data_IF_443426086924
#
_entry.id   IF_443426086924
#
_cell.length_a   1.000
_cell.length_b   1.000
_cell.length_c   1.000
_cell.angle_alpha   90.00
_cell.angle_beta   90.00
_cell.angle_gamma   90.00
#
_symmetry.space_group_name_H-M   'P 1'
#
loop_
_entity.id
_entity.type
_entity.pdbx_description
1 polymer ?
#
# COMPACT_ATOMS: atom_id res chain seq x y z
N UNK A 1 46.88 0.47 61.97
CA UNK A 1 46.65 -0.79 63.12
C UNK A 1 47.49 -1.70 62.37
N UNK A 2 48.48 -1.68 63.28
CA UNK A 2 49.15 -2.99 62.95
C UNK A 2 50.13 -3.43 64.96
N UNK A 3 50.47 -4.70 65.37
CA UNK A 3 50.95 -4.58 66.63
C UNK A 3 52.45 -4.01 66.46
N UNK A 4 52.57 -2.70 67.34
CA UNK A 4 53.50 -2.01 67.03
C UNK A 4 54.75 -2.36 67.27
N UNK A 5 55.60 -2.51 65.81
CA UNK A 5 57.19 -3.61 66.07
C UNK A 5 58.17 -2.18 66.23
N UNK A 6 57.79 -1.15 66.02
CA UNK A 6 58.65 0.25 65.44
C UNK A 6 58.56 0.66 67.41
N UNK A 7 58.02 0.37 68.60
CA UNK A 7 58.42 0.69 69.93
C UNK A 7 59.43 -0.22 70.61
N UNK A 8 60.71 0.26 70.68
CA UNK A 8 61.73 -0.69 71.30
C UNK A 8 61.15 -0.85 72.70
N UNK A 9 61.13 -2.38 73.38
CA UNK A 9 61.46 -3.56 74.73
C UNK A 9 59.64 -3.32 75.08
N UNK A 10 58.96 -3.59 74.07
CA UNK A 10 57.57 -4.28 73.83
C UNK A 10 57.46 -5.64 74.41
N UNK A 11 58.37 -6.56 74.17
CA UNK A 11 58.51 -7.56 74.08
C UNK A 11 57.79 -8.70 73.07
N UNK A 12 57.66 -7.97 72.08
CA UNK A 12 56.90 -8.69 70.88
C UNK A 12 58.47 -10.18 70.39
N UNK A 13 57.76 -11.36 70.18
CA UNK A 13 58.35 -12.16 69.87
C UNK A 13 57.25 -12.87 68.17
N UNK A 14 58.36 -12.63 67.28
CA UNK A 14 57.44 -12.85 65.65
C UNK A 14 56.69 -11.99 65.40
N UNK A 15 56.21 -11.02 65.87
CA UNK A 15 55.17 -9.92 65.93
C UNK A 15 54.39 -9.96 66.80
N UNK A 16 54.01 -10.95 67.36
CA UNK A 16 52.82 -11.08 68.75
C UNK A 16 53.46 -10.90 70.16
N UNK A 17 52.40 -10.24 70.86
CA UNK A 17 52.71 -10.39 72.22
C UNK A 17 53.10 -11.67 72.74
N UNK A 18 53.99 -11.37 73.74
CA UNK A 18 54.13 -12.37 74.65
C UNK A 18 54.29 -12.13 76.03
N UNK A 19 53.93 -13.20 77.04
CA UNK A 19 53.54 -13.17 78.33
C UNK A 19 55.18 -13.07 79.36
N UNK A 20 55.31 -12.77 80.31
CA UNK A 20 56.66 -12.18 80.84
C UNK A 20 57.18 -14.34 81.31
N UNK A 21 58.61 -14.56 81.01
CA UNK A 21 59.19 -15.60 81.32
C UNK A 21 60.67 -15.17 82.22
N UNK A 22 59.91 -15.00 83.77
CA UNK A 22 60.99 -14.60 84.42
C UNK A 22 62.07 -15.61 84.65
N UNK A 23 62.28 -16.97 83.81
CA UNK A 23 63.24 -18.33 83.97
C UNK A 23 64.15 -17.62 83.26
N UNK A 24 63.86 -17.10 81.85
CA UNK A 24 64.83 -16.67 80.52
C UNK A 24 65.11 -15.52 80.60
N UNK A 25 64.57 -14.65 81.18
CA UNK A 25 64.47 -13.57 81.25
C UNK A 25 64.21 -12.38 80.25
N UNK A 26 62.60 -13.38 79.51
CA UNK A 26 62.19 -12.49 78.50
C UNK A 26 61.16 -11.60 79.00
N UNK A 27 60.90 -10.15 78.45
CA UNK A 27 60.40 -9.29 79.07
C UNK A 27 59.14 -9.79 78.16
N UNK A 28 58.20 -9.25 79.03
CA UNK A 28 56.13 -10.00 78.70
C UNK A 28 55.38 -8.92 78.72
N UNK A 29 54.53 -8.29 77.89
CA UNK A 29 53.49 -8.00 77.85
C UNK A 29 52.83 -7.48 78.97
N UNK A 30 52.52 -5.88 79.62
CA UNK A 30 51.47 -5.70 80.57
C UNK A 30 50.45 -6.25 80.91
N UNK A 31 49.83 -6.43 79.74
CA UNK A 31 48.20 -7.28 79.24
C UNK A 31 48.85 -8.55 78.74
N UNK A 32 47.42 -9.66 79.18
CA UNK A 32 48.25 -11.35 79.17
C UNK A 32 47.73 -11.41 77.50
N UNK A 33 48.90 -12.02 77.21
CA UNK A 33 49.22 -11.40 75.39
C UNK A 33 48.30 -12.38 74.75
N UNK A 34 47.48 -13.87 75.29
CA UNK A 34 46.45 -14.59 74.78
C UNK A 34 45.17 -13.37 74.04
N UNK A 35 44.71 -12.25 75.48
CA UNK A 35 44.23 -11.27 75.08
C UNK A 35 44.08 -10.19 74.17
N UNK A 36 45.05 -9.50 74.30
CA UNK A 36 45.69 -8.65 73.24
C UNK A 36 46.17 -9.05 71.89
N UNK A 37 46.26 -10.26 71.73
CA UNK A 37 47.06 -10.74 70.37
C UNK A 37 45.06 -11.15 69.83
N UNK A 38 44.25 -11.81 70.70
CA UNK A 38 43.00 -12.03 70.54
C UNK A 38 42.35 -11.02 69.34
N UNK A 39 42.26 -9.52 70.28
CA UNK A 39 41.72 -8.28 69.90
C UNK A 39 42.57 -7.78 68.67
N UNK A 40 44.01 -8.22 68.42
CA UNK A 40 44.63 -7.38 67.74
C UNK A 40 44.47 -8.64 66.15
N UNK A 41 44.09 -9.71 66.40
CA UNK A 41 43.85 -10.41 65.22
C UNK A 41 42.54 -10.05 64.04
N UNK A 42 41.81 -10.04 65.38
CA UNK A 42 40.54 -9.77 64.83
C UNK A 42 40.41 -8.08 64.20
N UNK A 43 41.33 -7.54 65.18
CA UNK A 43 40.98 -5.71 64.00
C UNK A 43 42.09 -5.91 62.72
N UNK A 44 42.91 -7.07 62.62
CA UNK A 44 44.15 -7.18 61.45
C UNK A 44 42.89 -7.93 60.85
N UNK A 45 41.99 -9.09 60.85
CA UNK A 45 41.28 -9.70 59.93
C UNK A 45 40.45 -8.54 59.40
N UNK A 46 39.42 -7.40 60.36
CA UNK A 46 38.86 -6.73 59.59
C UNK A 46 39.54 -6.34 58.28
N UNK A 47 40.61 -5.34 58.87
CA UNK A 47 41.81 -4.40 57.80
C UNK A 47 41.92 -5.17 56.67
N UNK A 48 42.26 -6.54 56.59
CA UNK A 48 42.89 -7.43 55.72
C UNK A 48 41.71 -8.13 54.99
N UNK A 49 40.94 -7.63 55.50
CA UNK A 49 39.32 -8.14 54.85
C UNK A 49 38.75 -7.40 53.81
N UNK A 50 39.15 -5.79 54.13
CA UNK A 50 38.81 -5.15 53.39
C UNK A 50 40.05 -4.26 52.52
N UNK A 51 41.07 -5.57 51.81
CA UNK A 51 42.40 -5.41 51.47
C UNK A 51 42.92 -4.19 51.50
N UNK A 52 42.94 -3.63 52.87
CA UNK A 52 43.77 -3.06 53.47
C UNK A 52 45.05 -3.20 53.91
N UNK A 53 46.66 -2.71 53.31
CA UNK A 53 47.89 -3.44 53.90
C UNK A 53 47.93 -2.76 55.45
N UNK A 54 47.75 -3.65 57.17
CA UNK A 54 48.11 -2.62 57.94
C UNK A 54 49.58 -1.83 58.05
N UNK A 55 49.12 -1.00 58.99
CA UNK A 55 50.47 0.17 59.25
C UNK A 55 50.09 0.58 60.85
N UNK A 56 51.59 0.16 61.27
CA UNK A 56 51.36 1.12 62.86
C UNK A 56 51.44 2.41 62.74
N UNK A 57 51.47 3.30 61.72
CA UNK A 57 51.55 4.51 61.72
C UNK A 57 50.23 5.09 61.56
N UNK A 58 49.07 4.09 60.64
CA UNK A 58 47.53 4.81 60.35
C UNK A 58 46.45 4.54 61.57
N UNK A 59 45.84 5.32 62.71
CA UNK A 59 45.01 4.92 63.42
C UNK A 59 43.47 5.06 62.69
N UNK A 60 43.28 5.29 61.35
CA UNK A 60 42.21 5.49 60.74
C UNK A 60 41.78 4.15 60.04
N UNK A 61 42.34 3.00 59.98
CA UNK A 61 42.44 1.63 59.31
C UNK A 61 41.09 0.75 59.30
N UNK A 62 40.80 0.54 60.73
CA UNK A 62 39.59 0.07 60.88
C UNK A 62 38.60 0.88 60.27
N UNK A 63 38.30 1.47 60.96
CA UNK A 63 36.82 3.00 60.38
C UNK A 63 37.32 2.90 59.10
N UNK A 64 38.19 2.67 57.88
CA UNK A 64 38.14 2.67 56.63
C UNK A 64 37.71 1.80 56.20
N UNK A 65 38.38 0.28 56.92
CA UNK A 65 38.39 -1.32 56.51
C UNK A 65 36.32 -1.18 56.88
N UNK A 66 35.72 -0.89 57.95
CA UNK A 66 34.35 -0.71 57.99
C UNK A 66 33.91 -0.18 57.00
N UNK A 67 33.85 0.80 56.56
CA UNK A 67 33.55 1.60 55.63
C UNK A 67 33.60 1.26 53.95
N UNK A 68 34.54 0.49 53.54
CA UNK A 68 34.74 -0.29 52.37
C UNK A 68 34.18 -1.24 52.41
N UNK A 69 33.66 -2.18 53.83
CA UNK A 69 33.43 -3.46 53.80
C UNK A 69 32.18 -2.92 53.71
N UNK A 70 31.26 -1.79 54.56
CA UNK A 70 29.77 -1.28 54.49
C UNK A 70 29.49 -0.52 52.80
N UNK A 71 30.76 -0.36 51.93
CA UNK A 71 30.46 0.16 50.73
C UNK A 71 29.38 -0.30 50.05
N UNK A 72 28.29 0.08 49.89
CA UNK A 72 27.04 -0.72 49.42
C UNK A 72 26.91 0.63 47.69
N UNK A 73 27.03 0.34 46.62
CA UNK A 73 26.09 0.87 45.40
C UNK A 73 24.81 1.45 45.77
N UNK A 74 23.91 1.37 46.82
CA UNK A 74 22.89 1.31 47.29
C UNK A 74 22.90 2.64 48.29
N UNK A 75 22.63 3.61 48.22
CA UNK A 75 22.25 4.51 49.44
C UNK A 75 21.12 4.83 49.94
N UNK A 76 21.12 4.78 51.57
CA UNK A 76 20.33 4.38 52.59
C UNK A 76 18.66 5.04 51.60
N UNK A 77 17.78 4.50 51.94
CA UNK A 77 16.33 4.62 50.64
C UNK A 77 15.92 6.58 50.94
N UNK A 78 15.52 6.99 49.91
CA UNK A 78 15.08 8.11 50.52
C UNK A 78 13.29 8.00 50.71
N UNK A 79 12.95 8.93 51.29
CA UNK A 79 11.04 9.51 51.61
C UNK A 79 10.35 9.68 50.13
N UNK A 80 11.19 10.91 49.73
CA UNK A 80 10.54 10.95 48.01
C UNK A 80 11.90 11.24 47.31
N UNK A 81 11.81 11.87 46.30
CA UNK A 81 13.00 12.66 45.28
C UNK A 81 11.87 13.71 44.62
N UNK A 82 12.68 14.89 43.87
CA UNK A 82 12.22 16.07 43.85
C UNK A 82 11.30 15.99 42.23
N UNK A 83 10.52 17.42 42.02
CA UNK A 83 10.20 17.48 41.17
C UNK A 83 10.89 18.57 40.19
N UNK A 84 11.35 19.35 40.64
CA UNK A 84 12.14 20.26 40.13
C UNK A 84 12.12 21.46 40.91
N UNK A 85 13.10 22.27 40.92
CA UNK A 85 13.93 23.06 42.07
C UNK A 85 13.23 23.46 43.24
N UNK A 86 14.05 23.16 44.42
CA UNK A 86 12.88 23.34 45.50
C UNK A 86 14.07 24.65 46.57
N UNK A 87 13.39 25.06 47.70
CA UNK A 87 14.14 25.94 48.47
C UNK A 87 14.78 24.57 49.81
N UNK A 88 16.28 24.24 49.73
CA UNK A 88 16.86 23.48 50.89
C UNK A 88 16.76 24.21 52.38
N UNK A 89 15.31 24.05 52.42
CA UNK A 89 14.93 24.71 53.71
C UNK A 89 13.36 24.74 54.32
N UNK A 90 13.06 24.48 55.51
CA UNK A 90 11.64 24.45 56.01
C UNK A 90 10.92 23.21 55.03
N UNK A 91 9.88 22.82 56.01
CA UNK A 91 8.69 21.58 56.13
C UNK A 91 7.72 21.86 54.47
N UNK A 92 8.22 21.12 53.72
CA UNK A 92 7.62 21.42 52.16
C UNK A 92 7.03 20.48 51.91
N UNK A 93 5.60 20.00 50.88
CA UNK A 93 5.35 18.95 50.15
C UNK A 93 6.21 18.61 48.76
N UNK A 94 6.66 17.60 48.88
CA UNK A 94 7.44 17.41 47.25
C UNK A 94 6.76 15.84 47.12
N UNK A 95 6.60 15.81 45.65
CA UNK A 95 6.27 15.00 44.93
C UNK A 95 4.59 14.62 45.47
N UNK A 96 3.74 15.54 46.30
CA UNK A 96 2.80 14.95 46.72
C UNK A 96 3.20 14.23 48.31
N UNK A 97 4.29 14.30 48.57
CA UNK A 97 4.29 13.85 50.39
C UNK A 97 4.95 14.80 50.99
N UNK A 98 4.47 15.38 51.69
CA UNK A 98 4.39 16.20 52.82
C UNK A 98 5.53 16.02 53.55
N UNK A 99 6.53 16.20 54.28
CA UNK A 99 7.86 15.81 54.54
C UNK A 99 8.22 16.53 56.43
N UNK A 100 8.32 15.45 56.88
CA UNK A 100 8.69 15.63 58.31
C UNK A 100 10.18 16.11 58.70
N UNK A 101 10.24 16.88 59.84
CA UNK A 101 12.32 17.14 60.33
C UNK A 101 12.80 15.33 60.35
N UNK A 102 14.21 15.05 60.10
CA UNK A 102 14.45 13.78 59.85
C UNK A 102 14.29 13.20 58.43
N UNK A 103 12.94 13.44 57.76
CA UNK A 103 12.79 12.72 56.49
C UNK A 103 14.55 12.64 55.41
N UNK A 104 14.50 11.56 54.83
CA UNK A 104 15.13 11.99 53.57
C UNK A 104 14.79 12.22 52.23
N UNK A 105 15.31 12.92 51.41
CA UNK A 105 14.57 13.61 50.13
C UNK A 105 16.09 13.43 49.18
N UNK A 106 15.43 12.74 47.94
CA UNK A 106 16.86 12.87 46.66
C UNK A 106 16.41 14.29 46.16
N UNK A 107 17.11 15.04 46.52
CA UNK A 107 17.17 16.50 45.30
C UNK A 107 18.37 16.27 44.20
N UNK A 108 17.62 16.01 43.14
CA UNK A 108 17.68 16.03 41.90
C UNK A 108 17.81 16.93 40.75
N UNK A 109 16.73 18.07 41.38
CA UNK A 109 16.09 18.78 40.01
C UNK A 109 16.39 20.29 40.74
N UNK A 110 17.50 21.12 41.18
CA UNK A 110 18.43 22.39 41.28
C UNK A 110 18.65 22.62 40.28
N UNK A 111 18.71 23.84 39.78
CA UNK A 111 19.01 24.65 38.68
C UNK A 111 20.57 24.64 39.15
N UNK A 112 21.03 24.76 40.31
CA UNK A 112 22.31 24.77 40.07
C UNK A 112 22.90 23.22 40.28
N UNK A 113 22.89 22.33 39.90
CA UNK A 113 22.84 20.83 39.99
C UNK A 113 24.08 20.37 40.88
N UNK A 114 25.39 21.12 41.29
CA UNK A 114 26.08 21.19 42.45
C UNK A 114 25.35 20.79 44.13
N UNK A 115 23.81 21.45 43.72
CA UNK A 115 22.92 21.78 45.10
C UNK A 115 22.46 19.93 45.13
N UNK A 116 22.33 19.46 43.94
CA UNK A 116 21.58 18.27 44.06
C UNK A 116 22.67 16.85 44.74
N UNK A 117 21.75 16.24 45.15
CA UNK A 117 22.12 15.68 46.51
C UNK A 117 21.03 14.63 47.10
N UNK A 118 21.73 13.85 48.25
CA UNK A 118 20.89 13.12 49.77
C UNK A 118 20.43 14.75 51.06
N UNK A 119 19.63 15.19 51.03
CA UNK A 119 19.43 16.09 52.08
C UNK A 119 18.10 15.59 53.44
N UNK A 120 18.74 15.84 54.09
CA UNK A 120 17.99 15.91 55.65
C UNK A 120 17.11 17.15 56.25
N UNK A 121 15.66 16.41 56.26
CA UNK A 121 14.80 17.73 56.05
C UNK A 121 14.80 18.21 57.46
N UNK A 122 15.04 19.54 57.80
CA UNK A 122 14.13 20.75 58.97
C UNK A 122 13.48 21.65 58.79
N UNK A 123 12.83 22.12 59.75
CA UNK A 123 11.92 23.08 59.91
C UNK A 123 13.24 24.41 59.52
N UNK A 124 14.57 24.78 59.64
CA UNK A 124 15.48 25.10 59.17
C UNK A 124 15.95 24.90 58.16
N UNK A 125 17.23 25.32 57.68
CA UNK A 125 18.29 24.38 56.18
C UNK A 125 18.21 23.07 56.85
N UNK A 126 18.27 22.63 55.32
CA UNK A 126 18.22 21.14 55.25
C UNK A 126 19.84 21.10 55.32
N UNK A 127 20.69 19.82 55.57
CA UNK A 127 21.93 19.71 55.67
C UNK A 127 21.89 18.34 54.95
N UNK A 128 23.32 18.13 54.24
CA UNK A 128 22.96 16.64 53.24
C UNK A 128 23.42 15.34 54.71
N UNK A 129 22.93 13.97 53.70
CA UNK A 129 22.55 13.60 54.88
C UNK A 129 23.74 12.53 55.52
N UNK A 130 23.95 12.54 56.46
CA UNK A 130 25.39 12.12 57.16
C UNK A 130 26.35 10.93 56.48
N UNK A 131 25.57 10.41 56.01
CA UNK A 131 25.91 8.91 55.02
C UNK A 131 26.52 9.13 53.69
N UNK A 132 25.99 10.94 53.27
CA UNK A 132 26.05 11.21 52.01
C UNK A 132 26.58 13.23 51.68
N UNK A 133 27.51 13.02 52.92
CA UNK A 133 27.52 14.61 53.13
C UNK A 133 29.35 14.83 52.82
N UNK A 134 29.83 13.77 52.48
CA UNK A 134 31.68 14.03 51.88
C UNK A 134 31.88 13.34 50.52
N UNK A 135 32.70 13.63 50.50
CA UNK A 135 33.40 13.73 48.38
C UNK A 135 33.33 12.34 48.53
N UNK A 136 33.87 11.57 49.38
CA UNK A 136 34.21 10.02 49.10
C UNK A 136 32.76 9.11 49.67
N UNK A 137 31.78 9.59 50.06
CA UNK A 137 30.92 8.88 50.09
C UNK A 137 29.80 9.07 48.78
N UNK A 138 30.48 10.22 48.01
CA UNK A 138 29.75 10.59 46.25
C UNK A 138 29.97 9.94 45.43
N UNK A 139 30.37 8.58 45.03
CA UNK A 139 30.78 7.92 43.93
C UNK A 139 29.83 7.63 43.00
N UNK A 140 30.63 7.72 41.96
CA UNK A 140 29.48 7.45 40.65
C UNK A 140 29.36 6.11 40.81
N UNK A 141 28.05 6.19 40.12
CA UNK A 141 27.03 4.89 39.78
C UNK A 141 26.19 4.38 41.24
N UNK A 142 26.08 5.59 42.04
CA UNK A 142 25.56 5.07 43.64
C UNK A 142 23.64 5.50 42.84
N UNK A 143 23.08 4.54 43.87
CA UNK A 143 21.43 4.04 43.37
C UNK A 143 21.05 4.56 44.93
N UNK A 144 20.04 5.22 44.70
CA UNK A 144 18.72 5.72 45.58
C UNK A 144 17.64 5.23 45.31
N UNK A 145 17.47 4.51 46.29
CA UNK A 145 15.55 4.00 46.08
C UNK A 145 15.07 5.42 47.01
N UNK A 146 13.48 5.52 45.86
CA UNK A 146 12.88 6.15 46.73
C UNK A 146 11.34 5.53 46.86
N UNK A 147 10.63 5.90 48.34
CA UNK A 147 9.76 5.02 49.04
C UNK A 147 8.18 5.62 48.33
N UNK A 148 8.28 6.95 48.56
CA UNK A 148 7.14 7.91 48.35
C UNK A 148 6.91 8.25 47.21
N UNK A 149 5.88 9.21 46.66
CA UNK A 149 5.69 10.07 45.75
C UNK A 149 4.62 9.82 44.82
N UNK A 150 3.87 11.22 43.53
CA UNK A 150 3.22 10.76 42.97
C UNK A 150 3.84 10.62 41.85
N UNK A 151 4.80 10.78 41.60
CA UNK A 151 5.66 10.35 40.02
C UNK A 151 7.07 9.69 39.85
N UNK A 152 7.21 9.69 41.57
CA UNK A 152 9.32 9.09 42.21
C UNK A 152 8.74 7.92 43.16
N UNK A 153 7.84 7.34 43.24
CA UNK A 153 7.56 6.62 44.23
C UNK A 153 8.04 4.94 43.78
N UNK A 154 8.43 4.43 44.53
CA UNK A 154 9.03 2.97 43.95
C UNK A 154 9.62 3.04 43.03
N UNK A 155 10.81 4.29 42.77
CA UNK A 155 11.81 4.16 41.80
C UNK A 155 13.43 4.46 42.24
N UNK A 156 14.35 3.91 41.80
CA UNK A 156 15.95 4.05 41.91
C UNK A 156 16.17 4.93 40.97
N UNK A 157 17.30 6.07 41.75
CA UNK A 157 17.71 6.92 40.33
C UNK A 157 19.45 6.53 40.98
N UNK A 158 20.06 6.48 39.53
CA UNK A 158 21.50 6.72 39.97
C UNK A 158 22.08 7.71 39.19
N UNK A 159 23.17 8.16 40.23
CA UNK A 159 24.42 9.29 40.12
C UNK A 159 24.70 8.83 38.92
N UNK A 160 24.90 9.86 37.85
CA UNK A 160 25.43 9.56 36.34
C UNK A 160 26.76 10.12 36.33
N UNK A 161 27.52 10.91 36.90
CA UNK A 161 28.86 11.34 36.98
C UNK A 161 29.82 9.89 36.85
N UNK A 162 30.66 10.11 35.54
CA UNK A 162 31.72 9.29 35.21
C UNK A 162 33.06 9.17 36.15
N UNK A 163 33.50 9.93 36.59
CA UNK A 163 34.34 10.28 37.27
C UNK A 163 33.80 10.99 39.08
N UNK A 164 34.60 10.68 39.90
CA UNK A 164 34.35 11.17 41.58
C UNK A 164 34.02 12.62 41.44
N UNK A 165 32.77 12.66 41.99
CA UNK A 165 32.80 14.10 41.89
C UNK A 165 32.58 14.99 43.24
N UNK A 166 33.40 16.16 42.94
CA UNK A 166 33.15 17.02 44.45
C UNK A 166 31.82 17.64 44.95
N UNK A 167 31.57 17.10 46.03
CA UNK A 167 30.40 17.58 47.08
C UNK A 167 30.55 19.11 46.73
N UNK A 168 28.76 19.97 46.32
CA UNK A 168 28.45 21.76 46.37
C UNK A 168 29.94 22.37 45.01
N UNK A 169 30.71 21.37 44.62
CA UNK A 169 31.25 22.14 43.17
C UNK A 169 31.01 21.74 41.93
N UNK A 170 30.85 20.33 42.20
CA UNK A 170 30.19 19.34 40.91
C UNK A 170 29.51 19.33 40.34
N UNK A 171 28.17 19.30 38.96
CA UNK A 171 27.27 19.15 38.81
C UNK A 171 26.74 17.80 39.23
N UNK A 172 26.17 17.15 39.54
CA UNK A 172 25.48 16.30 40.46
C UNK A 172 24.39 15.44 39.67
N UNK A 173 24.52 14.74 38.49
CA UNK A 173 23.43 14.55 37.99
C UNK A 173 22.41 12.69 37.82
N UNK A 174 21.46 12.76 37.68
CA UNK A 174 20.65 11.56 38.20
C UNK A 174 19.79 11.15 37.03
N UNK A 175 20.09 9.87 36.80
CA UNK A 175 18.79 9.22 35.71
C UNK A 175 18.06 7.79 36.86
N UNK A 176 16.94 7.87 35.78
CA UNK A 176 15.90 6.85 36.61
C UNK A 176 16.66 5.33 36.12
N UNK A 177 16.63 4.36 36.75
CA UNK A 177 17.33 3.26 36.26
C UNK A 177 16.14 1.94 37.08
N UNK A 178 15.77 1.95 37.58
CA UNK A 178 14.41 1.13 38.25
C UNK A 178 13.22 1.98 38.67
N UNK A 179 12.19 1.40 37.72
CA UNK A 179 10.83 1.21 38.92
C UNK A 179 9.48 2.67 38.15
N UNK A 180 9.93 2.58 36.57
CA UNK A 180 9.05 3.65 36.03
C UNK A 180 7.75 2.39 35.70
N UNK A 181 7.05 2.16 36.31
CA UNK A 181 5.62 1.89 35.53
C UNK A 181 4.88 2.69 34.52
N UNK A 182 5.52 2.67 33.36
CA UNK A 182 4.64 3.63 32.26
C UNK A 182 3.75 2.95 31.74
N UNK A 183 2.62 3.73 31.66
CA UNK A 183 0.90 3.55 31.14
C UNK A 183 0.92 3.81 29.69
N UNK A 184 2.29 4.50 29.30
CA UNK A 184 2.26 4.95 27.87
C UNK A 184 3.41 4.64 27.60
N UNK A 185 3.80 4.81 26.04
CA UNK A 185 4.59 5.06 25.47
C UNK A 185 6.02 5.73 25.82
N UNK A 186 5.31 7.01 25.68
CA UNK A 186 6.05 8.23 26.38
C UNK A 186 6.70 8.15 27.59
N UNK A 187 6.54 7.39 28.15
CA UNK A 187 6.82 7.22 29.76
C UNK A 187 7.76 6.09 29.92
N UNK A 188 8.40 5.59 28.36
CA UNK A 188 9.52 4.56 28.50
C UNK A 188 10.74 5.34 27.52
N UNK A 189 10.17 6.75 27.55
CA UNK A 189 11.73 7.45 26.22
C UNK A 189 11.51 7.01 24.80
N UNK A 190 9.97 5.69 24.33
CA UNK A 190 10.52 5.44 23.13
C UNK A 190 9.44 6.43 22.29
N UNK A 191 10.41 7.38 21.46
CA UNK A 191 9.71 8.25 20.57
C UNK A 191 9.40 7.64 19.15
N UNK A 192 10.13 6.53 19.08
CA UNK A 192 10.01 5.95 17.36
C UNK A 192 9.13 4.73 17.68
N UNK A 193 8.42 4.27 18.59
CA UNK A 193 7.64 3.03 18.31
C UNK A 193 6.73 3.40 17.01
N UNK A 194 6.93 2.78 16.23
CA UNK A 194 5.86 2.41 15.11
C UNK A 194 4.15 2.44 15.57
N UNK A 195 4.08 3.79 16.18
CA UNK A 195 2.49 3.79 15.83
C UNK A 195 2.01 3.64 14.45
N UNK A 196 1.39 2.90 14.54
CA UNK A 196 1.05 2.21 12.69
C UNK A 196 -0.15 3.49 12.81
N UNK A 197 0.50 4.55 12.51
CA UNK A 197 -0.03 6.08 11.97
C UNK A 197 -1.53 5.89 11.51
N UNK A 198 -1.80 4.87 11.05
CA UNK A 198 -3.21 4.21 10.68
C UNK A 198 -3.36 3.09 10.62
N UNK A 199 -4.69 2.84 11.66
CA UNK A 199 -5.39 1.78 11.40
C UNK A 199 -6.23 0.89 10.24
N UNK A 200 -5.63 0.79 9.20
CA UNK A 200 -6.39 0.53 7.88
C UNK A 200 -7.37 -0.57 8.32
N UNK A 201 -8.68 -0.48 7.97
CA UNK A 201 -9.74 -1.45 7.80
C UNK A 201 -9.26 -2.33 7.28
N UNK A 202 -10.08 -3.60 7.01
CA UNK A 202 -9.77 -4.21 5.63
C UNK A 202 -10.06 -4.06 4.82
N UNK A 203 -10.95 -2.99 4.39
CA UNK A 203 -11.19 -2.19 3.45
C UNK A 203 -10.32 -1.32 2.83
N UNK A 204 -9.69 -0.89 3.15
CA UNK A 204 -8.51 0.71 3.08
C UNK A 204 -7.23 -0.73 2.37
N UNK A 205 -7.34 -1.82 3.06
CA UNK A 205 -6.00 -2.82 2.73
C UNK A 205 -6.08 -3.35 1.78
N UNK A 206 -7.56 -4.06 1.15
CA UNK A 206 -8.10 -4.29 0.07
C UNK A 206 -8.35 -3.32 -1.24
N UNK A 207 -8.36 -2.29 -0.85
CA UNK A 207 -8.24 -0.84 -1.59
C UNK A 207 -6.92 -0.70 -2.21
N UNK A 208 -5.75 -0.70 -1.16
CA UNK A 208 -4.63 -0.29 -2.03
C UNK A 208 -3.84 -1.89 -2.18
N UNK A 209 -4.06 -3.32 -1.54
CA UNK A 209 -3.58 -4.16 -2.84
C UNK A 209 -4.14 -4.38 -3.42
N UNK A 210 -5.63 -3.86 -4.07
CA UNK A 210 -5.85 -4.43 -5.11
C UNK A 210 -5.56 -3.39 -6.50
N UNK A 211 -4.55 -1.64 -5.93
CA UNK A 211 -3.44 -1.67 -6.95
C UNK A 211 -2.53 -2.15 -7.18
N UNK A 212 -1.38 -2.63 -5.89
CA UNK A 212 -0.37 -3.12 -6.36
C UNK A 212 -0.21 -4.65 -6.89
N UNK A 213 -1.10 -5.69 -7.43
CA UNK A 213 -1.44 -6.46 -8.23
C UNK A 213 -2.65 -6.06 -9.37
N UNK A 214 -2.13 -5.45 -10.37
CA UNK A 214 -3.40 -4.96 -11.27
C UNK A 214 -2.94 -6.51 -12.25
N UNK A 215 -4.14 -7.09 -12.11
CA UNK A 215 -4.04 -8.05 -13.76
C UNK A 215 -3.79 -7.35 -14.23
N UNK A 216 -2.94 -7.22 -15.32
CA UNK A 216 -2.49 -6.99 -16.45
C UNK A 216 -3.49 -7.70 -17.62
N UNK A 217 -4.67 -7.30 -17.23
CA UNK A 217 -5.69 -8.45 -18.35
C UNK A 217 -5.23 -8.06 -19.74
N UNK A 218 -4.76 -8.97 -20.35
CA UNK A 218 -4.84 -8.73 -22.05
C UNK A 218 -6.48 -9.02 -22.33
N UNK A 219 -6.60 -7.78 -23.70
CA UNK A 219 -8.40 -8.09 -24.14
C UNK A 219 -8.21 -9.16 -24.95
N UNK A 220 -8.77 -9.73 -24.11
CA UNK A 220 -9.39 -10.91 -24.87
C UNK A 220 -10.24 -10.97 -25.84
N UNK A 221 -10.04 -11.93 -27.11
CA UNK A 221 -11.53 -11.81 -28.09
C UNK A 221 -12.63 -13.14 -26.90
N UNK A 222 -14.14 -11.97 -27.35
CA UNK A 222 -15.05 -12.47 -26.37
C UNK A 222 -15.85 -13.84 -27.12
N UNK A 223 -16.02 -14.65 -26.48
CA UNK A 223 -16.21 -16.17 -26.64
C UNK A 223 -17.85 -16.58 -26.99
N UNK A 224 -18.17 -17.25 -27.93
CA UNK A 224 -19.49 -17.65 -28.10
C UNK A 224 -20.75 -16.18 -28.54
N UNK A 225 -19.88 -15.23 -28.32
CA UNK A 225 -20.62 -13.59 -29.03
C UNK A 225 -21.17 -13.60 -30.02
N UNK A 226 -22.64 -13.23 -29.86
CA UNK A 226 -23.96 -13.22 -30.38
C UNK A 226 -24.52 -11.77 -30.57
N UNK A 227 -24.62 -11.20 -31.62
CA UNK A 227 -25.77 -9.58 -31.48
C UNK A 227 -26.69 -10.61 -32.53
N UNK A 228 -27.89 -10.00 -32.41
CA UNK A 228 -28.89 -10.37 -33.02
C UNK A 228 -30.03 -9.18 -32.59
N UNK A 229 -30.59 -9.19 -33.91
CA UNK A 229 -32.11 -8.10 -34.04
C UNK A 229 -32.86 -8.98 -34.80
N UNK A 230 -34.33 -8.31 -34.49
CA UNK A 230 -35.57 -8.41 -35.77
C UNK A 230 -36.16 -7.65 -36.23
N UNK A 231 -35.63 -6.69 -36.78
CA UNK A 231 -36.08 -5.51 -37.66
C UNK A 231 -37.70 -5.23 -37.53
N UNK A 232 -38.11 -5.37 -35.92
CA UNK A 232 -39.88 -5.17 -35.50
C UNK A 232 -39.77 -4.33 -34.60
N UNK A 233 -38.95 -4.54 -33.95
CA UNK A 233 -38.83 -3.93 -32.31
C UNK A 233 -37.57 -2.93 -32.06
N UNK A 234 -37.27 -2.13 -31.43
CA UNK A 234 -36.34 -1.35 -30.88
C UNK A 234 -34.86 -2.31 -29.53
N UNK A 235 -35.48 -3.41 -30.06
CA UNK A 235 -34.51 -4.57 -29.54
C UNK A 235 -33.06 -5.09 -29.93
N UNK A 236 -32.02 -4.96 -29.07
CA UNK A 236 -30.89 -5.76 -29.62
C UNK A 236 -30.47 -6.35 -28.55
N UNK A 237 -30.22 -7.97 -28.59
CA UNK A 237 -30.03 -9.08 -28.15
C UNK A 237 -28.61 -9.32 -28.01
N UNK A 238 -27.84 -8.96 -26.96
CA UNK A 238 -26.19 -9.79 -26.90
C UNK A 238 -26.05 -10.65 -25.92
N UNK A 239 -25.24 -12.07 -26.47
CA UNK A 239 -25.28 -13.14 -25.65
C UNK A 239 -23.62 -13.30 -25.61
N UNK A 240 -23.37 -13.68 -24.71
CA UNK A 240 -21.98 -14.63 -24.92
C UNK A 240 -21.33 -15.41 -23.79
N UNK A 241 -20.43 -16.22 -23.89
CA UNK A 241 -19.62 -17.02 -22.79
C UNK A 241 -18.96 -15.85 -21.59
N UNK A 242 -17.96 -15.13 -22.63
CA UNK A 242 -17.29 -14.14 -22.19
C UNK A 242 -17.17 -13.26 -22.88
N UNK A 243 -16.82 -12.25 -21.95
CA UNK A 243 -16.30 -10.39 -22.87
C UNK A 243 -15.81 -10.08 -21.94
N UNK A 244 -14.23 -9.32 -21.99
CA UNK A 244 -13.26 -8.69 -21.53
C UNK A 244 -13.47 -6.96 -21.90
N UNK A 245 -14.04 -6.56 -20.35
CA UNK A 245 -14.45 -5.23 -20.71
C UNK A 245 -12.99 -4.15 -20.07
N UNK A 246 -12.77 -3.44 -20.42
CA UNK A 246 -11.58 -2.43 -20.13
C UNK A 246 -12.64 -0.84 -19.52
N UNK A 247 -11.54 -0.61 -18.48
CA UNK A 247 -11.44 1.13 -17.75
C UNK A 247 -11.27 1.74 -18.49
N UNK A 248 -11.22 3.28 -18.51
CA UNK A 248 -10.82 4.48 -18.93
C UNK A 248 -9.09 4.24 -18.59
N UNK A 249 -8.82 3.72 -17.85
CA UNK A 249 -7.47 3.53 -16.75
C UNK A 249 -6.58 2.51 -17.63
N UNK A 250 -7.00 1.80 -18.10
CA UNK A 250 -6.57 0.34 -18.38
C UNK A 250 -7.02 -0.62 -17.92
N UNK A 251 -7.59 -1.14 -16.68
CA UNK A 251 -7.54 -2.09 -15.67
C UNK A 251 -9.00 -3.05 -16.80
N UNK A 252 -8.76 -4.50 -16.86
CA UNK A 252 -9.71 -5.02 -17.41
C UNK A 252 -10.55 -6.15 -16.54
N UNK A 253 -11.64 -6.25 -16.90
CA UNK A 253 -12.37 -7.46 -16.24
C UNK A 253 -12.77 -8.31 -17.30
N UNK A 254 -12.66 -9.55 -17.25
CA UNK A 254 -14.08 -10.35 -17.84
C UNK A 254 -15.08 -10.53 -17.19
N UNK A 255 -16.30 -10.66 -17.94
CA UNK A 255 -17.72 -11.03 -17.84
C UNK A 255 -17.51 -12.53 -18.41
N UNK A 256 -18.32 -13.31 -17.18
CA UNK A 256 -18.97 -15.01 -17.86
C UNK A 256 -20.55 -14.42 -17.93
N UNK A 257 -20.92 -15.22 -18.77
CA UNK A 257 -22.44 -15.19 -18.79
C UNK A 257 -23.35 -14.12 -19.37
N UNK A 258 -22.68 -13.27 -20.20
CA UNK A 258 -23.17 -12.38 -20.74
C UNK A 258 -24.51 -12.38 -21.44
N UNK A 259 -25.55 -11.73 -20.86
CA UNK A 259 -26.65 -11.99 -21.84
C UNK A 259 -27.56 -10.93 -21.50
N UNK A 260 -27.77 -10.00 -22.49
CA UNK A 260 -28.06 -8.26 -22.30
C UNK A 260 -29.32 -8.29 -23.14
N UNK A 261 -30.39 -7.79 -23.19
CA UNK A 261 -31.54 -7.16 -23.80
C UNK A 261 -31.07 -5.33 -23.71
N UNK A 262 -30.75 -4.79 -24.89
CA UNK A 262 -30.79 -3.77 -25.11
C UNK A 262 -31.53 -2.92 -25.98
N UNK A 263 -32.61 -2.35 -25.00
CA UNK A 263 -33.79 -1.83 -25.75
C UNK A 263 -33.52 -0.02 -26.37
N UNK A 264 -32.88 0.31 -27.15
CA UNK A 264 -32.80 1.44 -28.44
C UNK A 264 -33.59 2.58 -28.32
N UNK A 265 -34.86 2.31 -27.95
CA UNK A 265 -35.57 3.31 -27.77
C UNK A 265 -35.57 4.43 -26.27
N UNK A 266 -34.80 3.40 -25.32
CA UNK A 266 -34.43 4.17 -23.92
C UNK A 266 -33.06 4.77 -23.79
N UNK A 267 -33.03 5.70 -23.02
CA UNK A 267 -31.67 5.88 -22.81
C UNK A 267 -30.78 5.80 -21.29
N UNK A 268 -29.81 5.55 -21.35
CA UNK A 268 -29.04 4.61 -20.21
C UNK A 268 -28.77 3.39 -20.48
N UNK A 269 -28.47 2.66 -19.09
CA UNK A 269 -28.15 1.21 -19.58
C UNK A 269 -29.14 0.88 -20.07
N UNK A 270 -28.76 -0.82 -20.99
CA UNK A 270 -29.56 -1.25 -21.56
C UNK A 270 -30.54 -0.26 -22.38
N UNK A 271 -29.91 0.63 -23.09
CA UNK A 271 -30.12 1.40 -24.18
C UNK A 271 -29.15 2.52 -24.77
N UNK A 272 -29.90 3.21 -25.31
CA UNK A 272 -28.68 4.39 -26.08
C UNK A 272 -27.56 5.58 -24.26
N UNK A 273 -26.91 5.56 -25.23
CA UNK A 273 -25.93 5.95 -24.05
C UNK A 273 -26.63 7.88 -23.67
N UNK A 274 -26.84 8.46 -24.71
CA UNK A 274 -26.78 9.32 -24.71
C UNK A 274 -27.89 10.07 -26.03
N UNK A 275 -28.58 10.90 -25.75
CA UNK A 275 -29.30 11.49 -26.70
C UNK A 275 -30.60 10.98 -27.11
N UNK A 276 -31.03 11.08 -28.27
CA UNK A 276 -32.09 10.03 -29.31
C UNK A 276 -31.95 9.79 -30.35
N UNK A 277 -32.40 8.17 -30.33
CA UNK A 277 -32.39 7.70 -31.62
C UNK A 277 -32.25 8.00 -32.80
N UNK A 278 -31.39 8.01 -34.18
CA UNK A 278 -31.51 8.52 -35.43
C UNK A 278 -32.01 7.84 -36.43
N UNK A 279 -32.36 8.27 -37.76
CA UNK A 279 -32.26 7.11 -38.59
C UNK A 279 -31.80 7.10 -39.78
N UNK A 280 -31.57 5.92 -40.24
CA UNK A 280 -30.60 5.29 -41.10
C UNK A 280 -28.96 5.97 -40.34
N UNK A 281 -28.49 5.47 -39.52
CA UNK A 281 -27.28 5.53 -38.47
C UNK A 281 -27.20 4.33 -38.20
N UNK A 282 -25.73 4.57 -38.27
CA UNK A 282 -24.62 2.92 -37.18
C UNK A 282 -24.38 3.09 -35.89
N UNK A 283 -24.82 2.53 -35.12
CA UNK A 283 -24.68 2.51 -33.47
C UNK A 283 -23.84 1.73 -33.03
N UNK A 284 -22.39 1.50 -32.88
CA UNK A 284 -21.70 0.54 -32.44
C UNK A 284 -22.51 0.06 -30.80
N UNK A 285 -22.56 -1.08 -30.77
CA UNK A 285 -23.16 -2.10 -29.43
C UNK A 285 -21.97 -2.34 -28.39
N UNK A 286 -22.25 -2.03 -27.15
CA UNK A 286 -21.16 -2.07 -26.17
C UNK A 286 -21.84 -2.59 -25.04
N UNK A 287 -20.83 -3.93 -24.37
CA UNK A 287 -20.86 -4.13 -23.20
C UNK A 287 -20.25 -2.99 -21.98
N UNK A 288 -21.02 -2.84 -21.27
CA UNK A 288 -20.67 -2.01 -19.91
C UNK A 288 -20.59 -2.68 -18.89
N UNK A 289 -19.47 -2.48 -18.06
CA UNK A 289 -19.35 -3.08 -16.65
C UNK A 289 -19.37 -2.19 -14.80
N UNK A 290 -19.50 -2.21 -14.14
CA UNK A 290 -19.42 -1.46 -12.94
C UNK A 290 -19.94 -2.18 -11.63
N UNK A 291 -19.69 -1.29 -10.83
CA UNK A 291 -20.21 -1.63 -9.38
C UNK A 291 -22.27 -1.60 -9.01
N UNK A 292 -22.70 -1.25 -10.45
CA UNK A 292 -24.43 -1.24 -11.34
C UNK A 292 -24.47 -2.72 -11.83
N UNK A 293 -23.31 -3.34 -12.47
CA UNK A 293 -23.02 -4.79 -12.55
C UNK A 293 -23.23 -5.15 -14.03
N UNK A 294 -23.48 -5.73 -14.86
CA UNK A 294 -23.41 -6.00 -16.15
C UNK A 294 -24.72 -5.69 -16.88
N UNK A 295 -24.32 -4.53 -18.10
CA UNK A 295 -25.21 -4.17 -18.94
C UNK A 295 -25.01 -3.70 -20.64
N UNK A 296 -25.59 -3.49 -21.36
CA UNK A 296 -24.92 -3.11 -22.96
C UNK A 296 -25.54 -1.64 -23.21
N UNK A 297 -24.84 -1.00 -23.43
CA UNK A 297 -25.48 0.22 -24.42
C UNK A 297 -25.00 0.26 -25.78
N UNK A 298 -25.97 1.21 -26.83
CA UNK A 298 -25.50 1.78 -28.06
C UNK A 298 -25.57 2.71 -28.17
N UNK A 299 -24.43 3.61 -28.93
CA UNK A 299 -23.59 4.97 -28.78
C UNK A 299 -23.71 5.44 -30.50
N UNK A 300 -23.26 6.55 -30.47
CA UNK A 300 -23.00 7.10 -31.83
C UNK A 300 -21.66 7.18 -32.18
N UNK A 301 -20.50 6.49 -30.73
CA UNK A 301 -19.32 6.88 -30.89
C UNK A 301 -18.63 5.79 -30.89
N UNK A 302 -17.61 5.44 -31.77
CA UNK A 302 -17.04 4.26 -32.13
C UNK A 302 -15.74 4.17 -31.19
N UNK A 303 -15.49 5.60 -31.07
CA UNK A 303 -14.23 5.19 -30.02
C UNK A 303 -14.69 4.63 -28.22
N UNK A 304 -15.81 5.29 -27.87
CA UNK A 304 -16.07 5.10 -26.31
C UNK A 304 -17.73 5.85 -26.29
N UNK A 305 -18.33 4.77 -26.10
CA UNK A 305 -19.91 5.16 -25.54
C UNK A 305 -20.02 6.28 -24.33
N UNK A 306 -20.49 7.41 -23.70
CA UNK A 306 -21.05 8.15 -22.67
C UNK A 306 -21.27 7.12 -21.76
N UNK A 307 -20.50 6.35 -20.87
CA UNK A 307 -20.97 5.66 -19.78
C UNK A 307 -22.09 6.28 -18.31
N UNK A 308 -23.19 5.17 -18.14
CA UNK A 308 -24.26 5.87 -16.99
C UNK A 308 -23.53 5.54 -15.73
N UNK A 309 -23.87 6.21 -14.90
CA UNK A 309 -23.53 6.32 -13.74
C UNK A 309 -23.48 4.69 -13.21
N UNK A 310 -22.53 4.45 -12.49
CA UNK A 310 -22.09 3.12 -11.71
C UNK A 310 -21.44 2.10 -12.61
N UNK A 311 -21.43 2.70 -14.03
CA UNK A 311 -20.52 1.93 -14.99
C UNK A 311 -18.92 2.53 -15.10
N UNK A 312 -17.65 1.42 -15.12
CA UNK A 312 -16.77 1.77 -15.52
C UNK A 312 -15.87 1.39 -16.08
N UNK A 313 -16.23 -0.11 -16.79
CA UNK A 313 -15.65 -0.25 -17.90
C UNK A 313 -16.13 -0.36 -19.16
N UNK A 314 -16.57 -0.72 -19.97
CA UNK A 314 -16.60 -0.99 -21.59
C UNK A 314 -15.63 -2.04 -22.56
N UNK A 315 -16.73 -2.73 -23.26
CA UNK A 315 -15.93 -3.59 -24.93
C UNK A 315 -16.99 -3.33 -26.05
N UNK A 316 -16.60 -3.11 -27.01
CA UNK A 316 -17.32 -3.03 -28.10
C UNK A 316 -17.92 -4.55 -28.55
N UNK A 317 -18.77 -4.61 -28.92
CA UNK A 317 -19.32 -6.13 -29.88
C UNK A 317 -19.67 -6.35 -31.06
N UNK A 318 -20.01 -4.91 -31.40
CA UNK A 318 -20.64 -5.18 -33.09
C UNK A 318 -20.82 -3.61 -33.18
N UNK A 319 -21.98 -3.78 -34.33
CA UNK A 319 -22.65 -2.63 -34.71
C UNK A 319 -24.01 -3.04 -35.22
N UNK A 320 -24.96 -1.96 -35.40
CA UNK A 320 -26.06 -2.23 -35.30
C UNK A 320 -26.96 -0.85 -36.49
N UNK A 321 -27.39 -0.88 -37.94
CA UNK A 321 -28.29 0.30 -38.63
C UNK A 321 -29.62 0.62 -37.63
N UNK A 322 -29.93 1.53 -37.68
CA UNK A 322 -31.38 2.00 -37.62
C UNK A 322 -32.29 1.80 -39.10
N UNK A 323 -33.45 1.75 -39.31
CA UNK A 323 -34.02 1.56 -40.56
C UNK A 323 -34.57 3.62 -40.54
N UNK A 324 -35.30 3.71 -41.86
CA UNK A 324 -35.56 4.80 -42.40
C UNK A 324 -36.70 5.34 -41.85
N UNK A 325 -37.95 4.40 -40.80
CA UNK A 325 -39.10 4.71 -40.41
C UNK A 325 -39.25 6.09 -39.19
N UNK A 326 -40.02 6.23 -38.92
CA UNK A 326 -40.43 6.77 -37.53
C UNK A 326 -39.77 6.21 -36.37
N UNK A 327 -39.90 4.56 -36.34
CA UNK A 327 -39.82 3.78 -35.34
C UNK A 327 -38.06 3.75 -34.99
N UNK A 328 -37.86 3.94 -36.59
CA UNK A 328 -36.27 3.59 -36.71
C UNK A 328 -35.21 2.10 -35.78
N UNK A 329 -36.42 1.30 -36.27
CA UNK A 329 -36.00 0.09 -35.81
C UNK A 329 -34.54 -0.02 -36.13
N UNK A 330 -33.77 -1.19 -35.65
CA UNK A 330 -32.39 -1.61 -35.37
C UNK A 330 -33.03 -2.88 -36.97
N UNK A 331 -31.95 -2.67 -37.82
CA UNK A 331 -32.30 -3.85 -39.24
C UNK A 331 -31.82 -4.88 -38.69
N UNK A 332 -32.87 -6.15 -39.16
CA UNK A 332 -33.02 -7.41 -39.01
C UNK A 332 -31.50 -7.53 -39.15
N UNK A 333 -30.81 -8.48 -38.48
CA UNK A 333 -29.20 -9.08 -38.66
C UNK A 333 -28.90 -9.81 -37.68
N UNK A 334 -27.69 -10.76 -38.06
CA UNK A 334 -27.12 -11.67 -36.81
C UNK A 334 -26.11 -11.67 -37.25
N UNK A 335 -25.14 -11.51 -35.42
CA UNK A 335 -23.86 -11.46 -35.91
C UNK A 335 -23.04 -12.88 -35.28
N UNK A 336 -22.31 -13.25 -35.61
CA UNK A 336 -21.76 -14.52 -34.37
C UNK A 336 -19.95 -13.83 -34.84
N UNK A 337 -19.52 -13.88 -33.31
CA UNK A 337 -18.01 -13.38 -33.50
C UNK A 337 -17.80 -12.24 -34.03
N UNK A 338 -17.27 -11.93 -34.71
CA UNK A 338 -16.81 -10.83 -35.69
C UNK A 338 -17.61 -10.63 -36.71
N UNK A 339 -18.30 -11.85 -37.63
CA UNK A 339 -18.98 -11.76 -38.76
C UNK A 339 -20.47 -11.51 -38.86
N UNK A 340 -21.18 -10.43 -39.36
CA UNK A 340 -22.34 -9.99 -38.68
C UNK A 340 -22.84 -10.50 -40.56
N UNK A 341 -24.20 -10.44 -40.45
CA UNK A 341 -25.12 -10.39 -41.79
C UNK A 341 -26.45 -10.27 -41.67
N UNK A 342 -27.54 -9.50 -42.87
CA UNK A 342 -28.58 -8.79 -42.72
C UNK A 342 -29.40 -10.55 -43.18
N UNK A 343 -30.31 -9.86 -42.15
CA UNK A 343 -30.98 -11.16 -41.98
C UNK A 343 -32.77 -11.01 -42.26
N UNK A 344 -32.83 -11.28 -43.46
CA UNK A 344 -34.82 -11.72 -44.36
C UNK A 344 -35.49 -11.64 -43.58
N UNK A 345 -36.74 -10.62 -43.29
CA UNK A 345 -37.46 -10.56 -42.52
C UNK A 345 -37.84 -9.23 -41.58
N UNK A 346 -38.65 -8.71 -41.24
CA UNK A 346 -39.05 -7.71 -40.64
C UNK A 346 -38.49 -6.39 -41.05
N UNK A 347 -37.81 -5.65 -41.17
CA UNK A 347 -37.56 -4.46 -41.70
C UNK A 347 -36.80 -4.46 -43.00
N UNK A 348 -36.13 -5.54 -43.05
CA UNK A 348 -35.29 -5.53 -43.86
C UNK A 348 -35.75 -6.99 -45.12
N UNK A 349 -36.75 -6.15 -46.10
CA UNK A 349 -37.46 -7.31 -47.04
C UNK A 349 -36.83 -7.83 -47.81
N UNK A 350 -35.51 -7.30 -48.58
CA UNK A 350 -34.07 -7.90 -49.53
C UNK A 350 -33.35 -7.66 -49.02
N UNK A 351 -32.06 -7.84 -49.26
CA UNK A 351 -30.54 -7.73 -49.24
C UNK A 351 -30.38 -6.06 -49.74
N UNK A 352 -30.21 -5.45 -48.55
CA UNK A 352 -29.81 -3.91 -49.33
C UNK A 352 -29.37 -3.54 -50.56
N UNK A 353 -29.86 -3.22 -51.40
CA UNK A 353 -29.19 -3.09 -52.84
C UNK A 353 -27.95 -1.66 -53.18
N UNK A 354 -26.79 -2.02 -53.15
CA UNK A 354 -26.07 -1.00 -52.94
C UNK A 354 -25.84 -0.46 -54.26
N UNK A 355 -25.97 -0.98 -55.76
CA UNK A 355 -25.59 -0.40 -56.85
C UNK A 355 -26.90 -1.92 -57.62
N UNK A 356 -27.66 -1.00 -58.90
CA UNK A 356 -28.25 -1.39 -59.33
C UNK A 356 -28.25 -0.94 -61.63
N UNK A 357 -28.23 -2.33 -62.11
CA UNK A 357 -28.78 -1.42 -63.53
C UNK A 357 -27.52 -1.58 -64.05
N UNK A 358 -27.63 -0.92 -65.21
CA UNK A 358 -26.52 -0.47 -66.41
C UNK A 358 -25.97 0.44 -65.60
N UNK A 359 -24.61 0.39 -65.16
CA UNK A 359 -23.43 1.74 -64.60
C UNK A 359 -22.20 1.26 -64.72
N UNK A 360 -21.48 2.30 -65.36
CA UNK A 360 -20.30 2.12 -65.68
C UNK A 360 -20.32 1.30 -67.23
N UNK A 361 -19.17 0.16 -67.37
CA UNK A 361 -18.72 0.00 -68.44
C UNK A 361 -18.07 -1.63 -68.61
N UNK A 362 -18.34 -2.59 -67.71
CA UNK A 362 -17.06 -3.44 -67.80
C UNK A 362 -16.26 -4.06 -68.59
N UNK A 363 -16.73 -3.75 -70.46
CA UNK A 363 -15.66 -3.82 -71.44
C UNK A 363 -14.64 -3.11 -71.62
N UNK A 364 -14.78 -2.01 -71.30
CA UNK A 364 -14.23 -0.61 -71.49
C UNK A 364 -14.20 -0.01 -69.98
N UNK A 365 -13.34 -0.66 -69.00
CA UNK A 365 -13.53 -0.59 -67.60
C UNK A 365 -13.91 1.20 -67.41
N UNK A 366 -14.80 1.24 -67.29
CA UNK A 366 -15.55 2.80 -66.44
C UNK A 366 -16.41 2.25 -65.28
N UNK A 367 -15.53 2.87 -64.28
CA UNK A 367 -15.78 2.09 -62.57
C UNK A 367 -16.96 2.98 -62.25
N UNK A 368 -18.49 2.54 -61.77
CA UNK A 368 -18.55 3.67 -60.88
C UNK A 368 -18.67 3.33 -59.83
N UNK A 369 -18.00 4.28 -58.62
CA UNK A 369 -17.86 4.39 -57.15
C UNK A 369 -19.31 4.38 -56.42
N UNK A 370 -20.02 3.21 -55.91
CA UNK A 370 -20.50 2.38 -54.84
C UNK A 370 -20.15 2.89 -53.40
N UNK A 371 -20.73 3.99 -52.69
CA UNK A 371 -20.50 4.04 -51.03
C UNK A 371 -20.41 3.11 -50.45
N UNK A 372 -19.99 2.76 -49.58
CA UNK A 372 -20.29 1.89 -48.53
C UNK A 372 -20.90 2.08 -47.25
N UNK A 373 -20.53 3.43 -46.67
CA UNK A 373 -21.15 4.17 -45.26
C UNK A 373 -22.57 3.29 -44.97
N UNK A 374 -23.85 3.79 -45.87
CA UNK A 374 -25.15 3.45 -45.39
C UNK A 374 -25.44 1.92 -45.57
N UNK A 375 -24.29 0.92 -45.69
CA UNK A 375 -24.19 -0.36 -46.21
C UNK A 375 -23.59 -1.40 -44.98
N UNK A 376 -22.22 -0.67 -44.22
CA UNK A 376 -21.74 -1.35 -43.15
C UNK A 376 -20.67 -0.13 -42.56
N UNK A 377 -20.62 -0.62 -40.83
CA UNK A 377 -20.02 0.02 -40.35
C UNK A 377 -18.68 0.54 -40.63
N UNK A 378 -18.50 1.74 -39.95
CA UNK A 378 -16.81 2.31 -40.18
C UNK A 378 -16.10 1.35 -39.68
N UNK A 379 -16.28 0.80 -38.84
CA UNK A 379 -15.25 -0.47 -38.39
C UNK A 379 -15.06 -1.44 -38.97
N UNK A 380 -16.05 -1.84 -40.09
CA UNK A 380 -15.92 -3.25 -41.07
C UNK A 380 -14.49 -3.30 -41.54
N UNK A 381 -13.84 -4.41 -41.21
CA UNK A 381 -12.73 -4.81 -41.62
C UNK A 381 -12.69 -5.42 -42.56
N UNK A 382 -13.99 -6.31 -43.15
CA UNK A 382 -13.79 -6.58 -44.63
C UNK A 382 -15.79 -6.56 -44.59
N UNK A 383 -15.95 -6.37 -45.61
CA UNK A 383 -17.39 -6.55 -46.58
C UNK A 383 -17.72 -7.61 -47.00
N UNK A 384 -18.90 -8.46 -47.38
CA UNK A 384 -19.78 -9.24 -47.76
C UNK A 384 -20.42 -8.38 -48.55
N UNK A 385 -20.65 -9.14 -49.92
CA UNK A 385 -21.47 -8.58 -50.65
C UNK A 385 -21.43 -9.90 -51.93
N UNK A 386 -23.56 -9.66 -52.41
CA UNK A 386 -23.40 -10.29 -53.46
C UNK A 386 -23.58 -9.46 -55.21
N UNK A 387 -22.72 -10.02 -55.87
CA UNK A 387 -22.87 -9.26 -57.61
C UNK A 387 -23.44 -10.67 -58.38
N UNK A 388 -24.77 -10.12 -58.44
CA UNK A 388 -26.02 -10.47 -59.43
C UNK A 388 -25.83 -9.97 -60.78
N UNK A 389 -25.87 -11.12 -61.85
CA UNK A 389 -25.74 -10.64 -63.45
C UNK A 389 -26.99 -11.08 -64.25
N UNK A 390 -27.31 -11.01 -65.00
CA UNK A 390 -28.54 -11.72 -65.59
C UNK A 390 -28.79 -11.13 -67.08
N UNK A 391 -29.30 -11.81 -67.97
CA UNK A 391 -29.48 -11.76 -69.44
C UNK A 391 -28.31 -12.19 -70.67
N UNK A 392 -28.91 -12.39 -71.53
CA UNK A 392 -27.37 -12.63 -72.68
C UNK A 392 -26.72 -11.87 -72.89
N UNK A 393 -25.76 -11.60 -73.25
CA UNK A 393 -24.46 -11.22 -73.67
C UNK A 393 -24.24 -10.14 -72.40
N UNK A 394 -24.19 -10.17 -71.08
CA UNK A 394 -23.90 -9.20 -69.90
C UNK A 394 -23.28 -9.46 -69.24
N UNK A 395 -22.47 -8.72 -68.25
CA UNK A 395 -20.94 -8.79 -67.78
C UNK A 395 -21.50 -7.60 -66.67
N UNK A 396 -20.83 -8.13 -65.43
CA UNK A 396 -21.20 -7.30 -64.10
C UNK A 396 -19.02 -7.47 -63.29
N UNK A 397 -18.98 -6.63 -63.61
CA UNK A 397 -17.74 -6.43 -62.66
C UNK A 397 -17.84 -5.80 -61.23
N UNK A 398 -16.70 -6.19 -60.24
CA UNK A 398 -16.92 -5.24 -59.07
C UNK A 398 -15.49 -5.66 -58.69
N UNK A 399 -14.85 -4.28 -58.04
CA UNK A 399 -13.27 -4.61 -57.20
C UNK A 399 -13.61 -3.42 -56.35
N UNK A 400 -12.24 -3.79 -55.44
CA UNK A 400 -12.02 -2.64 -54.19
C UNK A 400 -11.48 -1.14 -54.91
N UNK A 401 -11.23 -0.64 -55.85
CA UNK A 401 -10.55 0.43 -56.43
C UNK A 401 -11.03 0.47 -57.45
N UNK A 402 -10.69 1.97 -58.51
CA UNK A 402 -10.89 1.97 -60.02
C UNK A 402 -9.62 1.30 -60.79
N UNK A 403 -8.75 0.84 -59.82
CA UNK A 403 -7.59 0.52 -61.15
C UNK A 403 -7.38 -0.98 -61.34
N UNK A 404 -8.45 -1.76 -61.21
CA UNK A 404 -8.85 -3.04 -61.58
C UNK A 404 -9.13 -2.98 -63.33
N UNK A 405 -8.83 -3.91 -64.08
CA UNK A 405 -9.10 -3.65 -65.60
C UNK A 405 -10.72 -4.15 -66.13
N UNK A 406 -10.78 -4.32 -67.00
CA UNK A 406 -11.74 -5.33 -67.52
C UNK A 406 -12.48 -6.65 -67.29
N UNK A 407 -13.43 -6.82 -68.03
CA UNK A 407 -13.53 -8.19 -67.50
C UNK A 407 -13.14 -9.00 -68.11
N UNK A 408 -12.65 -8.78 -69.46
CA UNK A 408 -11.52 -9.63 -70.49
C UNK A 408 -10.37 -9.52 -70.47
N UNK A 409 -9.87 -8.70 -69.66
CA UNK A 409 -8.59 -8.05 -69.29
C UNK A 409 -7.69 -9.75 -68.91
N UNK A 410 -6.57 -9.65 -69.40
CA UNK A 410 -5.51 -11.02 -69.34
C UNK A 410 -4.95 -10.68 -67.79
N UNK A 411 -4.57 -9.20 -67.96
CA UNK A 411 -3.57 -9.29 -66.36
C UNK A 411 -4.73 -8.03 -65.94
N UNK A 412 -4.67 -7.91 -64.64
CA UNK A 412 -5.18 -7.14 -63.30
C UNK A 412 -6.86 -7.24 -63.48
N UNK A 413 -7.01 -8.50 -63.41
CA UNK A 413 -8.61 -8.54 -63.79
C UNK A 413 -9.36 -8.18 -63.00
N UNK A 414 -11.05 -7.87 -62.52
CA UNK A 414 -11.30 -7.23 -61.16
C UNK A 414 -11.91 -8.55 -60.59
N UNK A 415 -11.36 -7.91 -59.37
CA UNK A 415 -11.74 -9.46 -58.20
C UNK A 415 -13.00 -9.85 -57.99
N UNK A 416 -13.67 -9.65 -58.94
CA UNK A 416 -14.86 -10.46 -59.26
C UNK A 416 -15.45 -9.90 -60.25
N UNK A 417 -16.06 -11.07 -61.68
CA UNK A 417 -16.44 -10.84 -62.44
C UNK A 417 -17.71 -11.63 -62.55
N UNK A 418 -18.53 -11.50 -63.32
CA UNK A 418 -19.69 -12.59 -63.99
C UNK A 418 -19.58 -12.14 -65.40
N UNK A 419 -19.86 -13.00 -66.25
CA UNK A 419 -20.25 -12.84 -67.73
C UNK A 419 -20.87 -13.59 -68.90
N UNK A 420 -22.46 -13.33 -68.55
CA UNK A 420 -23.15 -14.19 -69.78
C UNK A 420 -22.78 -14.48 -71.01
N UNK A 421 -22.64 -15.53 -71.41
CA UNK A 421 -22.35 -15.80 -73.06
C UNK A 421 -23.63 -15.01 -74.34
N UNK A 422 -23.29 -14.94 -75.24
CA UNK A 422 -24.95 -14.48 -76.24
C UNK A 422 -26.36 -15.18 -75.73
N UNK A 423 -26.03 -17.01 -75.84
CA UNK A 423 -26.64 -17.75 -75.82
C UNK A 423 -27.35 -18.14 -75.19
N UNK A 424 -27.50 -17.66 -73.72
CA UNK A 424 -28.07 -17.88 -72.40
C UNK A 424 -28.26 -17.03 -71.41
N UNK A 425 -29.77 -16.58 -71.18
CA UNK A 425 -30.02 -15.47 -69.88
C UNK A 425 -30.19 -16.11 -68.76
N UNK A 426 -28.33 -16.67 -68.39
CA UNK A 426 -28.02 -17.09 -67.15
C UNK A 426 -28.34 -16.30 -65.89
N UNK A 427 -28.76 -16.91 -64.54
CA UNK A 427 -29.19 -16.01 -63.65
C UNK A 427 -27.91 -16.34 -62.32
N UNK A 428 -26.94 -15.60 -62.33
CA UNK A 428 -25.00 -15.95 -61.93
C UNK A 428 -25.55 -15.17 -60.47
N UNK A 429 -24.68 -15.29 -59.27
CA UNK A 429 -24.77 -14.90 -58.13
C UNK A 429 -23.85 -15.31 -57.99
N UNK A 430 -22.04 -14.04 -57.15
CA UNK A 430 -21.40 -14.74 -56.41
C UNK A 430 -21.34 -13.58 -55.18
N UNK A 431 -20.96 -14.41 -54.48
CA UNK A 431 -20.83 -13.77 -52.74
C UNK A 431 -18.88 -13.72 -52.75
N UNK A 432 -19.04 -12.29 -52.37
CA UNK A 432 -17.10 -12.20 -52.42
C UNK A 432 -17.15 -11.68 -50.86
N UNK A 433 -16.39 -11.85 -49.90
CA UNK A 433 -15.14 -11.07 -49.39
C UNK A 433 -14.10 -10.09 -49.88
N UNK A 434 -14.68 -8.83 -49.15
CA UNK A 434 -13.48 -7.96 -49.87
C UNK A 434 -13.04 -6.99 -48.82
N UNK A 435 -11.72 -6.88 -48.38
CA UNK A 435 -11.21 -5.78 -47.66
C UNK A 435 -11.38 -4.12 -48.73
N UNK A 436 -12.29 -3.36 -47.81
CA UNK A 436 -12.54 -1.90 -48.87
C UNK A 436 -10.92 -1.13 -48.81
N UNK A 437 -10.44 -0.71 -49.68
CA UNK A 437 -9.16 0.02 -50.11
C UNK A 437 -9.68 1.63 -49.86
N UNK A 438 -10.57 1.93 -49.53
CA UNK A 438 -11.61 3.26 -49.03
C UNK A 438 -13.05 3.22 -48.82
N UNK A 439 -13.68 4.60 -49.18
CA UNK A 439 -15.08 4.21 -48.96
C UNK A 439 -15.76 4.01 -49.74
N UNK A 440 -15.70 3.64 -51.05
CA UNK A 440 -16.49 3.25 -52.02
C UNK A 440 -15.33 1.37 -52.78
N UNK A 441 -16.51 0.88 -53.27
CA UNK A 441 -16.76 0.02 -53.87
C UNK A 441 -16.44 0.31 -55.02
N UNK A 442 -16.30 -0.40 -56.63
CA UNK A 442 -16.10 -0.04 -57.83
C UNK A 442 -17.13 -1.01 -58.33
N UNK A 443 -17.94 -0.80 -59.09
CA UNK A 443 -19.10 -1.43 -59.41
C UNK A 443 -19.36 -1.22 -61.25
N UNK A 444 -19.31 -1.86 -61.93
CA UNK A 444 -19.59 -1.94 -63.36
C UNK A 444 -20.92 -3.03 -64.38
N UNK A 445 -21.70 -2.28 -64.69
CA UNK A 445 -22.49 -3.27 -65.04
C UNK A 445 -23.24 -2.94 -66.86
N UNK A 446 -23.39 -3.67 -67.43
CA UNK A 446 -23.76 -3.69 -68.69
C UNK A 446 -25.17 -4.12 -68.60
N UNK A 447 -26.26 -5.27 -67.77
CA UNK A 447 -27.33 -5.49 -67.50
C UNK A 447 -27.94 -4.70 -66.68
N UNK A 448 -29.13 -4.74 -67.48
CA UNK A 448 -30.06 -4.07 -66.83
C UNK A 448 -30.77 -4.56 -65.56
N UNK A 449 -30.39 -5.28 -65.14
CA UNK A 449 -31.42 -6.32 -64.11
C UNK A 449 -29.98 -6.63 -62.81
N UNK A 450 -29.11 -6.57 -63.30
CA UNK A 450 -27.72 -6.49 -62.51
C UNK A 450 -27.94 -5.99 -61.41
N UNK A 451 -27.33 -6.31 -60.06
CA UNK A 451 -27.30 -5.57 -58.93
C UNK A 451 -26.20 -6.10 -57.78
N UNK A 452 -25.60 -5.06 -56.94
CA UNK A 452 -24.64 -5.43 -56.18
C UNK A 452 -25.36 -5.45 -54.74
N UNK A 453 -25.45 -6.40 -54.02
CA UNK A 453 -26.19 -5.93 -52.52
C UNK A 453 -25.55 -6.36 -51.68
N UNK A 454 -25.40 -5.62 -50.52
CA UNK A 454 -24.81 -5.72 -49.17
C UNK A 454 -25.46 -7.27 -48.55
N UNK A 455 -24.57 -8.24 -48.27
CA UNK A 455 -24.84 -9.37 -47.36
C UNK A 455 -24.26 -9.02 -46.41
N UNK A 456 -23.10 -9.18 -45.52
CA UNK A 456 -22.92 -8.54 -44.50
C UNK A 456 -21.00 -7.81 -43.47
N UNK A 457 -20.40 -8.25 -42.92
CA UNK A 457 -19.70 -7.75 -43.01
C UNK A 457 -18.72 -8.69 -41.69
N UNK A 458 -17.27 -8.51 -41.84
CA UNK A 458 -16.15 -8.56 -40.92
C UNK A 458 -16.32 -7.17 -39.21
N UNK A 459 -16.38 -7.41 -38.54
CA UNK A 459 -16.33 -6.34 -37.49
C UNK A 459 -14.94 -6.65 -36.83
N UNK A 460 -14.03 -5.29 -36.65
CA UNK A 460 -12.81 -5.02 -35.90
C UNK A 460 -12.65 -4.96 -34.47
N UNK A 461 -13.44 -6.07 -33.97
CA UNK A 461 -13.59 -5.93 -32.45
C UNK A 461 -12.16 -6.28 -31.56
#
# INVERSE_FOLDING_TARGET
MEYPKSTPGIGLVDGLFVDENPATGQPGSLIPAAWANALMTELLGVIKAAGIVPSEEDNAQLLRAIQTMAASDYKTSVRCATTGPIALSGLQTIDGVALAAGDRVLVKDQAAASQNWIYTVAAGPWVRAQDANESAECTPGHLIPVQAGTANKLTVWQLTNTEAPVIGATALGFRLVIGKQGTTLADYGITNAYTKEQTYSQTEVNELLSGVVKPQGSRAAPSNLRVSTTGSSSLVLVTADEVTVASAAGDYRTLTGVNVTINCANAGANGLDSGALQALTWYPVWIIWGPAGTAGVISLSYAAPTLPAGYTHRARVGAVPTDGTANKYPLNLIQVGRNAQYKIGGNVSQLPKMASGIQGNPVTPVWAPVSTAAFFPPAAAAVHVSLYCSGAATSTILAPSNTYGAVNATSNMPLVNISNSSQNANLNNYMARIVPEGANLYYASNAGVSHLSAVGWEDNL
#
